data_IF_164878085946
#
_entry.id   IF_164878085946
#
_cell.length_a   1.000
_cell.length_b   1.000
_cell.length_c   1.000
_cell.angle_alpha   90.00
_cell.angle_beta   90.00
_cell.angle_gamma   90.00
#
_symmetry.space_group_name_H-M   'P 1'
#
loop_
_entity.id
_entity.type
_entity.pdbx_description
1 polymer ?
#
# COMPACT_ATOMS: atom_id res chain seq x y z
N UNK A 1 2.09 12.75 -3.07
CA UNK A 1 1.16 11.57 -3.26
C UNK A 1 1.92 10.35 -4.56
N UNK A 2 1.49 9.16 -4.28
CA UNK A 2 2.14 8.08 -4.74
C UNK A 2 1.48 7.98 -6.20
N UNK A 3 0.44 8.78 -6.42
CA UNK A 3 -0.07 8.66 -8.35
C UNK A 3 -0.44 9.87 -8.47
N UNK A 4 -0.07 9.69 -10.13
CA UNK A 4 -0.07 11.27 -11.05
C UNK A 4 -1.66 11.80 -10.68
N UNK A 5 -1.69 12.95 -10.39
CA UNK A 5 -3.70 13.36 -10.74
C UNK A 5 -3.60 14.53 -9.71
N UNK A 6 -4.57 14.68 -9.41
CA UNK A 6 -5.09 15.53 -7.88
C UNK A 6 -6.07 14.89 -6.71
N UNK A 7 -5.80 15.43 -5.95
CA UNK A 7 -6.89 14.64 -4.77
C UNK A 7 -8.42 14.48 -5.50
N UNK A 8 -9.04 13.72 -5.10
CA UNK A 8 -10.37 12.70 -5.72
C UNK A 8 -10.33 12.31 -7.33
N UNK A 9 -9.34 12.65 -7.90
CA UNK A 9 -8.59 11.96 -9.05
C UNK A 9 -7.66 11.65 -9.23
N UNK A 10 -7.20 11.00 -8.79
CA UNK A 10 -6.13 10.04 -8.98
C UNK A 10 -5.92 8.88 -10.36
N UNK A 11 -5.05 8.95 -10.76
CA UNK A 11 -4.59 8.32 -11.68
C UNK A 11 -3.64 6.81 -11.28
N UNK A 12 -4.44 5.88 -10.62
CA UNK A 12 -3.79 4.48 -9.90
C UNK A 12 -3.17 3.42 -10.71
N UNK A 13 -2.80 4.05 -11.86
CA UNK A 13 -2.29 3.32 -12.93
C UNK A 13 -1.15 3.89 -13.44
N UNK A 14 -0.61 5.25 -12.72
CA UNK A 14 0.32 5.78 -13.13
C UNK A 14 1.12 6.55 -11.33
N UNK A 15 2.41 6.00 -10.82
CA UNK A 15 2.85 5.81 -10.05
C UNK A 15 4.18 7.27 -10.44
N UNK A 16 4.19 8.09 -9.14
CA UNK A 16 5.02 9.01 -9.27
C UNK A 16 6.55 9.02 -8.45
N UNK A 17 7.25 8.67 -9.13
CA UNK A 17 8.19 7.72 -8.94
C UNK A 17 9.43 9.01 -7.86
N UNK A 18 9.48 10.13 -7.84
CA UNK A 18 9.52 11.17 -7.17
C UNK A 18 9.19 10.70 -5.40
N UNK A 19 7.96 10.55 -5.10
CA UNK A 19 7.08 10.45 -3.99
C UNK A 19 8.09 8.75 -3.54
N UNK A 20 8.39 7.88 -4.10
CA UNK A 20 8.99 6.61 -3.65
C UNK A 20 10.31 7.05 -2.97
N UNK A 21 10.81 7.82 -4.22
CA UNK A 21 12.36 8.12 -3.81
C UNK A 21 12.60 8.94 -2.88
N UNK A 22 11.79 9.46 -2.26
CA UNK A 22 11.58 10.46 -1.19
C UNK A 22 11.41 9.57 0.14
N UNK A 23 10.21 8.42 0.05
CA UNK A 23 10.26 7.31 1.01
C UNK A 23 11.46 6.86 1.30
N UNK A 24 12.17 6.50 0.28
CA UNK A 24 13.29 5.30 0.44
C UNK A 24 14.30 6.22 1.23
N UNK A 25 14.43 7.83 1.17
CA UNK A 25 15.59 8.19 1.80
C UNK A 25 14.90 8.30 3.81
N UNK A 26 13.27 8.34 3.47
CA UNK A 26 13.64 8.81 5.07
C UNK A 26 13.23 7.39 5.57
N UNK A 27 13.20 6.11 4.82
CA UNK A 27 13.13 4.69 5.45
C UNK A 27 14.60 4.42 6.15
N UNK A 28 15.86 5.20 5.31
CA UNK A 28 17.64 5.55 5.26
C UNK A 28 17.02 6.08 6.77
N UNK A 29 17.09 7.27 6.30
CA UNK A 29 17.27 8.02 7.74
C UNK A 29 17.11 7.60 9.05
N UNK A 30 15.41 6.96 9.06
CA UNK A 30 14.75 6.03 10.17
C UNK A 30 15.93 4.90 10.63
N UNK A 31 16.30 4.14 9.55
CA UNK A 31 17.30 3.37 9.93
C UNK A 31 18.99 3.43 10.48
N UNK A 32 19.12 4.62 9.88
CA UNK A 32 20.43 5.21 10.84
C UNK A 32 20.20 5.67 12.22
N UNK A 33 19.10 6.13 13.01
CA UNK A 33 18.62 6.22 14.17
C UNK A 33 18.27 5.32 14.67
N UNK A 34 18.00 4.26 14.46
CA UNK A 34 17.85 2.57 14.86
C UNK A 34 16.12 2.25 14.77
N UNK A 35 15.45 3.23 14.05
CA UNK A 35 14.26 2.93 14.12
C UNK A 35 13.43 2.44 13.30
N UNK A 36 12.52 1.76 13.39
CA UNK A 36 11.90 0.92 12.46
C UNK A 36 10.29 1.58 12.11
N UNK A 37 10.00 1.39 10.36
CA UNK A 37 8.60 1.81 10.25
C UNK A 37 8.04 0.81 9.33
N UNK A 38 6.20 0.90 10.34
CA UNK A 38 5.41 0.32 10.21
C UNK A 38 4.90 0.96 8.56
N UNK A 39 5.06 0.09 7.23
CA UNK A 39 4.48 1.07 6.46
C UNK A 39 2.74 0.33 6.26
N UNK A 40 1.66 1.32 5.87
CA UNK A 40 0.30 0.68 6.19
C UNK A 40 -0.02 1.07 4.52
N UNK A 41 -0.20 -0.59 4.15
CA UNK A 41 -0.22 -0.24 2.45
C UNK A 41 -1.72 0.26 2.09
N UNK A 42 -2.75 -0.16 2.66
CA UNK A 42 -4.06 0.75 2.57
C UNK A 42 -4.98 1.60 3.78
N UNK A 43 -5.00 2.61 3.12
CA UNK A 43 -6.12 3.60 4.03
C UNK A 43 -7.22 3.26 3.80
N UNK A 44 -8.29 2.81 4.26
CA UNK A 44 -9.93 2.20 3.69
C UNK A 44 -10.79 3.50 3.85
N UNK A 45 -10.21 4.47 5.16
CA UNK A 45 -11.31 5.09 5.25
C UNK A 45 -11.09 6.66 5.24
N UNK A 46 -10.63 7.27 3.73
CA UNK A 46 -10.10 8.35 3.50
C UNK A 46 -11.08 8.98 3.44
N UNK A 47 -12.35 9.06 3.78
CA UNK A 47 -13.69 9.87 3.54
C UNK A 47 -13.30 10.39 1.81
N UNK A 48 -13.48 9.78 0.91
CA UNK A 48 -13.21 10.09 -0.46
C UNK A 48 -12.01 11.31 -0.73
N UNK A 49 -11.26 11.25 0.04
CA UNK A 49 -10.19 12.89 0.22
C UNK A 49 -8.91 11.72 -0.84
N UNK A 50 -8.43 10.52 -0.60
CA UNK A 50 -7.57 10.03 -1.64
C UNK A 50 -8.58 8.97 -2.70
N UNK A 51 -9.48 9.15 -2.43
CA UNK A 51 -10.13 7.94 -3.44
C UNK A 51 -9.58 6.49 -3.07
N UNK A 52 -8.91 5.97 -2.43
CA UNK A 52 -8.29 4.82 -2.45
C UNK A 52 -8.84 3.62 -2.35
N UNK A 53 -10.19 3.72 -1.31
CA UNK A 53 -11.64 2.57 -1.31
C UNK A 53 -12.07 2.69 -2.67
N UNK A 54 -11.57 3.68 -3.58
CA UNK A 54 -12.11 3.43 -5.16
C UNK A 54 -11.40 2.55 -5.92
N UNK A 55 -10.22 2.17 -5.74
CA UNK A 55 -9.31 1.31 -6.04
C UNK A 55 -10.09 -0.24 -6.64
N UNK A 56 -9.92 -0.86 -8.01
CA UNK A 56 -10.15 -2.03 -7.95
C UNK A 56 -9.08 -2.97 -7.79
N UNK A 57 -9.27 -4.61 -8.11
CA UNK A 57 -8.53 -5.25 -7.32
C UNK A 57 -7.39 -5.43 -7.75
N UNK A 58 -6.99 -5.01 -9.45
CA UNK A 58 -5.80 -4.87 -10.12
C UNK A 58 -5.28 -3.72 -10.18
N UNK A 59 -5.99 -2.72 -9.76
CA UNK A 59 -5.27 -1.49 -8.89
C UNK A 59 -4.34 -1.65 -7.56
N UNK A 60 -4.66 -2.27 -6.61
CA UNK A 60 -4.82 -2.69 -5.50
C UNK A 60 -3.85 -3.65 -5.30
N UNK A 61 -3.64 -4.78 -6.26
CA UNK A 61 -2.60 -5.86 -6.37
C UNK A 61 -1.26 -4.80 -7.24
N UNK A 62 -1.74 -4.18 -8.14
CA UNK A 62 -0.64 -3.69 -9.01
C UNK A 62 0.40 -2.37 -7.53
N UNK A 63 -0.55 -1.77 -6.86
CA UNK A 63 -0.02 -0.78 -5.94
C UNK A 63 0.81 -2.04 -4.84
N UNK A 64 0.17 -2.57 -4.11
CA UNK A 64 0.95 -3.69 -3.39
C UNK A 64 1.91 -3.94 -3.67
N UNK A 65 1.77 -4.89 -5.11
CA UNK A 65 3.34 -5.45 -5.82
C UNK A 65 4.75 -4.37 -5.68
N UNK A 66 4.39 -3.26 -6.42
CA UNK A 66 5.03 -2.01 -6.34
C UNK A 66 5.77 -1.48 -5.45
N UNK A 67 5.14 -1.52 -3.98
CA UNK A 67 5.33 -1.53 -2.52
C UNK A 67 6.22 -2.53 -2.06
N UNK A 68 5.47 -3.16 -2.04
CA UNK A 68 6.35 -4.38 -1.78
C UNK A 68 7.63 -4.60 -2.20
N UNK A 69 7.81 -4.84 -3.55
CA UNK A 69 9.20 -4.82 -4.51
C UNK A 69 10.11 -4.05 -4.10
N UNK A 70 9.70 -2.87 -3.99
CA UNK A 70 10.67 -1.85 -3.51
C UNK A 70 11.35 -1.70 -2.36
N UNK A 71 10.52 -1.86 -1.08
CA UNK A 71 10.87 -1.42 0.22
C UNK A 71 11.28 -2.93 0.68
N UNK A 72 11.18 -4.47 0.28
CA UNK A 72 11.67 -5.20 1.08
C UNK A 72 12.93 -5.53 1.17
N UNK A 73 13.98 -4.91 0.96
CA UNK A 73 14.69 -4.96 0.88
C UNK A 73 15.63 -3.83 2.21
N UNK A 74 14.69 -3.48 2.78
CA UNK A 74 15.05 -2.31 3.79
C UNK A 74 14.58 -3.02 5.34
N UNK A 75 15.58 -3.31 5.75
CA UNK A 75 15.75 -4.22 7.44
C UNK A 75 14.41 -3.39 8.43
N UNK A 76 14.75 -2.27 8.42
CA UNK A 76 13.66 -1.50 9.35
C UNK A 76 11.91 -1.47 8.90
N UNK A 77 11.97 -1.86 8.02
CA UNK A 77 10.15 -2.11 7.83
C UNK A 77 9.50 -3.31 8.03
N UNK A 78 8.32 -2.53 8.69
CA UNK A 78 7.15 -3.85 9.07
C UNK A 78 5.91 -3.43 7.71
N UNK A 79 5.16 -4.47 7.59
CA UNK A 79 3.88 -4.32 7.31
C UNK A 79 2.95 -4.24 7.70
N UNK A 80 2.05 -3.26 7.53
CA UNK A 80 0.69 -2.99 7.70
C UNK A 80 -0.22 -3.15 6.45
N UNK A 81 -1.29 -4.46 6.50
CA UNK A 81 -1.95 -4.54 5.48
C UNK A 81 -2.88 -3.58 5.31
N UNK A 82 -3.41 -3.01 6.28
CA UNK A 82 -4.58 -1.84 6.28
C UNK A 82 -4.90 -1.37 7.83
N UNK A 83 -5.10 0.12 7.74
CA UNK A 83 -5.32 0.45 8.88
C UNK A 83 -6.55 0.77 9.53
N UNK A 84 -7.48 0.18 10.58
CA UNK A 84 -8.70 0.12 11.10
C UNK A 84 -9.55 -0.39 9.99
N UNK A 85 -9.56 -1.09 9.54
CA UNK A 85 -10.24 -2.00 8.11
C UNK A 85 -11.79 -1.85 8.34
N UNK A 86 -12.16 -2.40 9.66
CA UNK A 86 -13.21 -2.57 10.29
C UNK A 86 -14.27 -1.81 10.60
N UNK A 87 -13.82 -0.32 10.20
CA UNK A 87 -13.89 1.51 10.55
C UNK A 87 -14.92 1.26 9.20
N UNK A 88 -14.45 0.51 8.09
CA UNK A 88 -15.04 0.89 6.88
C UNK A 88 -16.38 0.27 6.39
N UNK A 89 -17.20 1.33 6.74
CA UNK A 89 -18.68 0.37 5.99
C UNK A 89 -18.57 0.14 4.95
N UNK A 90 -17.92 0.34 3.96
CA UNK A 90 -17.75 0.10 2.23
C UNK A 90 -17.33 -1.36 2.45
N UNK A 91 -16.69 -1.74 2.95
CA UNK A 91 -16.10 -3.07 2.81
C UNK A 91 -16.72 -4.37 3.50
N UNK A 92 -17.59 -5.15 2.75
CA UNK A 92 -18.25 -6.52 2.99
C UNK A 92 -16.92 -7.09 3.95
N UNK A 93 -16.61 -7.81 5.15
CA UNK A 93 -15.80 -8.38 5.58
C UNK A 93 -15.37 -9.66 4.98
N UNK A 94 -16.21 -9.87 3.47
CA UNK A 94 -16.48 -11.34 3.03
C UNK A 94 -15.63 -11.05 1.72
N UNK A 95 -15.50 -9.77 1.89
CA UNK A 95 -14.79 -9.56 0.25
C UNK A 95 -13.61 -8.96 0.65
N UNK A 96 -13.00 -8.23 1.80
CA UNK A 96 -11.73 -8.22 2.10
C UNK A 96 -10.93 -9.63 2.51
N UNK A 97 -11.43 -10.55 2.91
CA UNK A 97 -10.77 -11.78 2.76
C UNK A 97 -11.04 -12.80 1.38
N UNK A 98 -11.17 -12.16 0.91
CA UNK A 98 -11.32 -12.58 -0.82
C UNK A 98 -9.90 -12.17 -2.11
N UNK A 99 -9.43 -11.09 -1.27
CA UNK A 99 -8.17 -10.03 -2.05
C UNK A 99 -7.46 -10.99 -1.14
N UNK A 100 -7.29 -10.78 0.33
CA UNK A 100 -6.00 -11.38 1.42
C UNK A 100 -6.24 -13.50 0.52
N UNK A 101 -7.25 -14.14 0.19
CA UNK A 101 -6.81 -15.16 -0.09
C UNK A 101 -6.57 -15.49 -1.84
N UNK A 102 -6.82 -14.62 -2.75
CA UNK A 102 -6.17 -14.28 -3.91
C UNK A 102 -4.93 -14.17 -4.30
N UNK A 103 -4.44 -13.05 -2.89
CA UNK A 103 -3.28 -12.51 -3.04
C UNK A 103 -2.30 -13.89 -2.85
N UNK A 104 -2.49 -14.35 -1.78
CA UNK A 104 -1.49 -15.49 -1.04
C UNK A 104 -1.76 -16.80 -1.91
N UNK A 105 -2.49 -17.00 -2.56
CA UNK A 105 -2.50 -18.11 -3.57
C UNK A 105 -1.67 -17.83 -4.85
N UNK A 106 -1.07 -16.39 -4.97
CA UNK A 106 -0.23 -16.95 -6.45
C UNK A 106 0.99 -15.93 -6.12
N UNK A 107 1.58 -15.74 -4.65
CA UNK A 107 2.62 -16.09 -4.24
C UNK A 107 3.37 -17.39 -4.17
N UNK A 108 3.86 -18.37 -4.96
CA UNK A 108 4.14 -19.51 -5.01
C UNK A 108 5.96 -19.11 -4.56
N UNK A 109 6.52 -20.67 -3.97
CA UNK A 109 7.38 -20.14 -3.41
C UNK A 109 8.45 -19.63 -3.92
N UNK A 110 9.42 -19.14 -3.64
CA UNK A 110 10.63 -18.23 -3.79
C UNK A 110 11.56 -19.72 -4.08
N UNK A 111 11.80 -19.60 -5.34
CA UNK A 111 13.20 -20.69 -5.47
C UNK A 111 14.20 -19.99 -6.02
#
# INVERSE_FOLDING_TARGET
>A
YPFEGKRQSFDFSRFVPQYFRDYEQRLLELSEIGAEADIILFHTYDFGFFNIDKMDDIQALYLLRYVVNRFSAFRNVWWSLANEYDVCQRIDPRQAGSVLRNGSARLGPAR
#
